data_IF_954097279321
#
_entry.id   IF_954097279321
#
_cell.length_a   1.000
_cell.length_b   1.000
_cell.length_c   1.000
_cell.angle_alpha   90.00
_cell.angle_beta   90.00
_cell.angle_gamma   90.00
#
_symmetry.space_group_name_H-M   'P 1'
#
loop_
_entity.id
_entity.type
_entity.pdbx_description
1 polymer ?
#
# COMPACT_ATOMS: atom_id res chain seq x y z
N UNK A 1 -8.51 -7.75 6.97
CA UNK A 1 -7.01 -6.81 6.47
C UNK A 1 -7.04 -5.70 7.14
N UNK A 2 -5.78 -5.84 7.78
CA UNK A 2 -5.47 -4.46 8.47
C UNK A 2 -4.75 -3.12 7.80
N UNK A 3 -5.72 -1.93 8.21
CA UNK A 3 -5.54 -0.92 7.48
C UNK A 3 -4.51 -0.23 8.06
N UNK A 4 -3.51 -0.13 7.43
CA UNK A 4 -1.89 0.95 8.06
C UNK A 4 -2.20 2.15 8.51
N UNK A 5 -2.46 3.22 7.41
CA UNK A 5 -3.06 4.35 7.40
C UNK A 5 -4.01 4.56 6.38
N UNK A 6 -5.05 6.30 6.63
CA UNK A 6 -5.45 6.73 5.98
C UNK A 6 -4.79 8.34 5.68
N UNK A 7 -4.68 8.40 4.60
CA UNK A 7 -4.40 9.85 4.15
C UNK A 7 -4.96 10.17 2.98
N UNK A 8 -5.31 11.47 3.25
CA UNK A 8 -6.03 12.10 2.11
C UNK A 8 -7.35 11.34 1.38
N UNK A 9 -7.83 10.25 2.07
CA UNK A 9 -9.39 9.44 1.73
C UNK A 9 -8.52 8.20 1.16
N UNK A 10 -7.36 8.14 1.01
CA UNK A 10 -6.57 6.77 0.47
C UNK A 10 -6.68 5.75 1.31
N UNK A 11 -6.85 5.10 1.39
CA UNK A 11 -7.17 3.75 2.68
C UNK A 11 -5.57 2.75 2.30
N UNK A 12 -4.28 2.87 2.98
CA UNK A 12 -3.70 1.59 2.79
C UNK A 12 -3.68 0.79 3.96
N UNK A 13 -3.29 -0.65 3.08
CA UNK A 13 -3.66 -1.39 3.67
C UNK A 13 -2.68 -2.80 3.46
N UNK A 14 -2.87 -3.85 4.14
CA UNK A 14 -2.20 -5.00 3.91
C UNK A 14 -3.26 -6.54 3.58
N UNK A 15 -3.07 -7.01 2.53
CA UNK A 15 -3.56 -8.46 2.13
C UNK A 15 -2.95 -8.92 3.21
N UNK A 16 -3.86 -10.25 3.53
CA UNK A 16 -3.10 -11.59 4.06
C UNK A 16 -2.33 -12.83 3.35
N UNK A 17 -1.03 -12.18 2.84
CA UNK A 17 -0.50 -13.03 2.11
C UNK A 17 1.15 -12.54 1.89
N UNK A 18 1.83 -13.24 3.46
CA UNK A 18 3.13 -13.29 3.35
C UNK A 18 4.00 -13.48 2.59
N UNK A 19 3.76 -14.50 1.73
CA UNK A 19 4.83 -15.21 1.16
C UNK A 19 5.22 -14.19 0.09
N UNK A 20 4.61 -13.18 -0.43
CA UNK A 20 4.86 -12.33 -1.17
C UNK A 20 5.40 -11.19 -1.19
N UNK A 21 6.42 -10.49 -1.88
CA UNK A 21 7.04 -9.49 -1.52
C UNK A 21 6.32 -8.20 -0.67
N UNK A 22 6.74 -7.59 0.00
CA UNK A 22 5.98 -6.24 0.81
C UNK A 22 5.08 -5.78 0.01
N UNK A 23 4.20 -5.73 -0.09
CA UNK A 23 3.04 -4.84 -0.90
C UNK A 23 1.65 -4.22 -0.05
N UNK A 24 1.33 -3.33 -0.38
CA UNK A 24 -0.11 -2.51 -0.19
C UNK A 24 -0.86 -2.32 -1.27
N UNK A 25 -2.07 -2.53 -0.75
CA UNK A 25 -3.28 -2.44 -1.64
C UNK A 25 -4.12 -0.92 -1.21
N UNK A 26 -4.47 0.18 -2.06
CA UNK A 26 -4.86 1.03 -1.84
C UNK A 26 -6.14 1.47 -2.20
N UNK A 27 -7.20 2.03 -1.49
CA UNK A 27 -8.45 2.07 -2.12
C UNK A 27 -9.35 2.90 -1.66
N UNK A 28 -10.13 3.61 -2.64
CA UNK A 28 -10.38 4.95 -2.66
C UNK A 28 -11.79 4.71 -3.99
N UNK A 29 -12.86 5.05 -3.20
CA UNK A 29 -14.18 5.35 -3.92
C UNK A 29 -14.16 4.51 -4.94
N UNK A 30 -14.07 3.37 -4.48
CA UNK A 30 -14.07 2.22 -5.41
C UNK A 30 -13.09 2.01 -6.36
N UNK A 31 -12.23 2.69 -6.13
CA UNK A 31 -11.21 2.13 -7.05
C UNK A 31 -9.92 1.77 -6.02
N UNK A 32 -9.38 0.79 -6.69
CA UNK A 32 -8.37 0.05 -6.08
C UNK A 32 -6.48 -0.38 -6.80
N UNK A 33 -5.72 0.21 -5.85
CA UNK A 33 -4.59 -0.56 -6.77
C UNK A 33 -3.59 -0.97 -6.05
N UNK A 34 -2.71 -1.47 -6.26
CA UNK A 34 -1.92 -2.18 -5.85
C UNK A 34 0.13 -2.03 -6.02
N UNK A 35 0.36 -2.23 -5.08
CA UNK A 35 2.12 -1.66 -5.07
C UNK A 35 2.92 -2.24 -4.59
N UNK A 36 4.08 -3.17 -4.84
CA UNK A 36 5.36 -3.65 -4.15
C UNK A 36 6.00 -2.01 -3.59
N UNK A 37 6.44 -2.42 -2.72
CA UNK A 37 7.09 -0.99 -1.84
C UNK A 37 8.14 -0.92 -1.70
N UNK A 38 9.51 -1.93 -2.11
CA UNK A 38 10.83 -1.60 -2.00
C UNK A 38 11.25 -2.85 -3.20
N UNK A 39 11.55 -2.43 -4.03
CA UNK A 39 11.46 -1.22 -5.05
C UNK A 39 10.22 -0.87 -5.64
N UNK A 40 9.65 -0.04 -5.49
CA UNK A 40 8.18 0.92 -5.45
C UNK A 40 7.85 0.57 -6.64
N UNK A 41 6.96 -0.59 -6.98
CA UNK A 41 6.50 -1.01 -8.27
C UNK A 41 5.09 -0.91 -8.29
N UNK A 42 4.42 -0.69 -9.38
CA UNK A 42 2.79 -0.59 -9.67
C UNK A 42 2.43 -1.78 -10.23
N UNK A 43 1.48 -2.53 -9.35
CA UNK A 43 1.20 -3.76 -9.96
C UNK A 43 -0.11 -3.81 -10.63
N UNK A 44 -0.95 -3.34 -9.88
CA UNK A 44 -1.99 -3.02 -11.18
C UNK A 44 -2.44 -1.73 -10.26
N UNK A 45 -3.58 -0.86 -11.32
CA UNK A 45 -4.30 0.02 -10.75
C UNK A 45 -5.64 0.37 -11.97
N UNK A 46 -6.83 0.03 -10.99
CA UNK A 46 -8.47 -0.12 -11.00
C UNK A 46 -8.63 0.62 -11.27
N UNK A 47 -8.89 2.16 -11.63
CA UNK A 47 -10.10 3.36 -11.71
C UNK A 47 -8.95 4.83 -11.29
N UNK A 48 -7.65 4.63 -10.90
CA UNK A 48 -7.38 5.64 -10.08
C UNK A 48 -6.90 6.68 -11.66
N UNK A 49 -6.95 7.99 -11.40
CA UNK A 49 -6.21 8.91 -12.20
C UNK A 49 -5.11 9.01 -12.12
N UNK A 50 -4.17 9.75 -13.12
CA UNK A 50 -2.98 9.71 -12.88
C UNK A 50 -2.66 10.57 -12.14
N UNK A 51 -3.15 11.84 -11.61
CA UNK A 51 -2.98 12.64 -10.40
C UNK A 51 -3.24 12.35 -8.73
N UNK A 52 -4.02 11.05 -8.81
CA UNK A 52 -3.94 9.84 -7.64
C UNK A 52 -2.99 8.91 -7.57
N UNK A 53 -2.60 8.68 -9.02
CA UNK A 53 -1.61 7.48 -8.78
C UNK A 53 -0.01 8.48 -8.05
N UNK A 54 -0.18 9.35 -8.77
CA UNK A 54 1.32 10.43 -8.25
C UNK A 54 1.25 10.55 -6.90
N UNK A 55 0.06 11.11 -6.31
CA UNK A 55 0.35 11.03 -5.03
C UNK A 55 0.61 9.85 -3.86
N UNK A 56 -0.22 8.78 -4.47
CA UNK A 56 -0.17 7.42 -3.90
C UNK A 56 1.24 6.99 -4.08
N UNK A 57 1.92 7.16 -4.75
CA UNK A 57 3.42 6.89 -5.12
C UNK A 57 3.81 7.80 -3.61
N UNK A 58 4.05 8.75 -3.66
CA UNK A 58 4.73 10.18 -3.24
C UNK A 58 4.75 10.07 -1.84
N UNK A 59 3.21 9.01 -1.35
CA UNK A 59 2.75 8.83 0.62
C UNK A 59 3.55 7.45 0.21
N UNK A 60 3.50 6.28 -0.24
CA UNK A 60 4.29 5.39 -0.13
C UNK A 60 5.58 5.44 -0.23
N UNK A 61 6.60 6.27 -1.14
CA UNK A 61 7.65 6.54 -1.03
C UNK A 61 7.84 7.10 0.13
N UNK A 62 7.37 8.10 0.79
CA UNK A 62 7.57 8.83 2.32
C UNK A 62 7.71 7.92 3.33
N UNK A 63 6.79 6.73 3.10
CA UNK A 63 6.37 6.48 4.56
C UNK A 63 7.15 5.08 4.12
N UNK A 64 8.18 5.10 3.35
CA UNK A 64 8.63 3.59 3.13
C UNK A 64 8.93 2.23 4.26
N UNK A 65 9.35 3.24 5.12
CA UNK A 65 10.09 2.65 6.64
C UNK A 65 9.13 2.05 7.43
N UNK A 66 7.59 2.80 7.40
CA UNK A 66 6.81 2.88 8.47
C UNK A 66 5.88 1.34 8.13
N UNK A 67 5.90 1.28 6.52
CA UNK A 67 5.16 0.20 6.13
C UNK A 67 5.78 -1.04 6.14
N UNK A 68 6.95 -0.91 5.87
CA UNK A 68 7.97 -2.33 5.96
C UNK A 68 7.95 -2.62 7.81
N UNK A 69 7.92 -2.08 8.86
CA UNK A 69 7.87 -1.89 10.53
C UNK A 69 6.49 -2.72 10.23
N UNK A 70 5.39 -2.42 9.88
CA UNK A 70 4.25 -2.81 9.91
C UNK A 70 3.85 -3.87 9.37
N UNK A 71 4.60 -3.82 8.39
CA UNK A 71 4.69 -5.53 7.66
C UNK A 71 4.90 -6.56 8.14
N UNK A 72 6.41 -6.08 9.33
CA UNK A 72 7.34 -6.93 9.74
C UNK A 72 5.82 -7.33 11.17
N UNK A 73 5.74 -6.66 11.78
CA UNK A 73 5.01 -6.62 12.66
C UNK A 73 3.59 -7.30 12.66
N UNK A 74 3.44 -7.12 11.47
CA UNK A 74 1.70 -8.02 11.46
C UNK A 74 2.19 -9.72 10.42
N UNK A 75 3.37 -9.91 10.07
CA UNK A 75 3.52 -11.07 9.70
C UNK A 75 4.30 -11.53 10.66
N UNK A 76 4.91 -10.79 11.01
CA UNK A 76 5.77 -11.94 12.22
C UNK A 76 5.44 -12.11 13.72
N UNK A 77 4.20 -12.38 13.82
CA UNK A 77 3.51 -12.92 15.25
C UNK A 77 3.86 -13.90 15.39
N UNK A 78 3.71 -14.33 16.64
CA UNK A 78 3.95 -16.11 16.44
C UNK A 78 2.97 -16.14 17.75
#
# INVERSE_FOLDING_TARGET
MPTIFIFFGFRFMFYSNYHETINVHVIKDGNEAKYNVSPLTQIYNHGFKKHDIALIESIISENEAVIIDRWKEYFNQK
#
